data_IF_111882518595
#
_entry.id   IF_111882518595
#
_cell.length_a   1.000
_cell.length_b   1.000
_cell.length_c   1.000
_cell.angle_alpha   90.00
_cell.angle_beta   90.00
_cell.angle_gamma   90.00
#
_symmetry.space_group_name_H-M   'P 1'
#
loop_
_entity.id
_entity.type
_entity.pdbx_description
1 polymer ?
#
# COMPACT_ATOMS: atom_id res chain seq x y z
N UNK A 1 -33.73 24.49 -4.06
CA UNK A 1 -31.89 23.68 -4.26
C UNK A 1 -32.24 23.71 -6.00
N UNK A 2 -31.41 24.02 -7.10
CA UNK A 2 -30.78 23.88 -7.65
C UNK A 2 -29.57 22.36 -7.66
N UNK A 3 -30.33 21.03 -8.21
CA UNK A 3 -29.21 20.01 -7.78
C UNK A 3 -28.86 19.26 -9.21
N UNK A 4 -28.46 18.03 -9.18
CA UNK A 4 -28.19 17.35 -10.31
C UNK A 4 -28.87 17.45 -11.68
N UNK A 5 -30.37 17.40 -10.87
CA UNK A 5 -31.45 17.20 -12.28
C UNK A 5 -31.46 18.65 -12.85
N UNK A 6 -31.27 19.86 -12.30
CA UNK A 6 -30.79 20.78 -13.33
C UNK A 6 -29.77 21.56 -13.97
N UNK A 7 -28.94 19.97 -14.22
CA UNK A 7 -27.50 20.76 -14.96
C UNK A 7 -28.26 19.99 -16.30
N UNK A 8 -27.60 20.68 -17.19
CA UNK A 8 -27.53 19.88 -18.66
C UNK A 8 -26.54 18.83 -18.88
N UNK A 9 -28.09 18.35 -19.89
CA UNK A 9 -27.78 16.71 -20.02
C UNK A 9 -26.30 16.76 -20.45
N UNK A 10 -25.03 17.15 -21.23
CA UNK A 10 -24.03 17.11 -21.18
C UNK A 10 -23.19 17.02 -20.03
N UNK A 11 -23.42 18.07 -18.85
CA UNK A 11 -22.78 17.78 -17.76
C UNK A 11 -23.08 17.15 -17.08
N UNK A 12 -24.65 16.60 -16.30
CA UNK A 12 -24.67 15.44 -16.30
C UNK A 12 -23.77 14.08 -16.68
N UNK A 13 -23.72 13.97 -17.87
CA UNK A 13 -23.03 12.92 -18.34
C UNK A 13 -21.21 12.69 -17.75
N UNK A 14 -20.99 13.87 -17.88
CA UNK A 14 -19.63 14.19 -17.31
C UNK A 14 -19.60 13.73 -15.42
N UNK A 15 -20.51 14.36 -14.60
CA UNK A 15 -20.39 13.89 -13.55
C UNK A 15 -20.46 12.94 -13.24
N UNK A 16 -21.58 11.77 -14.07
CA UNK A 16 -21.46 10.49 -14.22
C UNK A 16 -20.06 9.19 -14.64
N UNK A 17 -20.01 10.23 -15.42
CA UNK A 17 -18.31 9.51 -16.08
C UNK A 17 -17.26 9.52 -14.86
N UNK A 18 -17.04 11.03 -14.44
CA UNK A 18 -16.23 11.44 -13.41
C UNK A 18 -16.64 10.19 -12.52
N UNK A 19 -17.87 10.04 -11.98
CA UNK A 19 -18.01 10.02 -10.42
C UNK A 19 -18.00 7.67 -10.35
N UNK A 20 -18.01 7.35 -11.90
CA UNK A 20 -18.25 6.41 -11.78
C UNK A 20 -16.15 5.59 -12.08
N UNK A 21 -15.70 6.73 -12.77
CA UNK A 21 -14.20 6.93 -13.17
C UNK A 21 -13.43 6.75 -11.42
N UNK A 22 -13.77 7.85 -10.88
CA UNK A 22 -13.03 8.10 -9.39
C UNK A 22 -13.63 6.91 -8.31
N UNK A 23 -15.28 6.03 -8.86
CA UNK A 23 -14.82 4.85 -7.85
C UNK A 23 -14.29 3.64 -8.17
N UNK A 24 -14.47 3.54 -9.15
CA UNK A 24 -13.67 2.68 -9.87
C UNK A 24 -12.01 2.59 -9.33
N UNK A 25 -11.06 3.65 -9.52
CA UNK A 25 -9.89 4.06 -9.39
C UNK A 25 -10.11 4.22 -8.09
N UNK A 26 -10.71 4.68 -7.18
CA UNK A 26 -10.40 4.54 -6.00
C UNK A 26 -10.60 2.97 -5.23
N UNK A 27 -11.58 2.48 -5.52
CA UNK A 27 -11.23 0.88 -4.97
C UNK A 27 -10.08 -0.29 -5.71
N UNK A 28 -9.90 0.08 -6.84
CA UNK A 28 -8.68 -0.43 -7.17
C UNK A 28 -6.93 -0.17 -6.70
N UNK A 29 -7.08 1.58 -6.47
CA UNK A 29 -5.91 2.18 -5.71
C UNK A 29 -5.84 1.52 -4.13
N UNK A 30 -7.15 1.24 -3.21
CA UNK A 30 -7.54 0.82 -2.10
C UNK A 30 -7.08 -0.87 -1.76
N UNK A 31 -7.56 -1.45 -2.86
CA UNK A 31 -7.01 -2.90 -3.41
C UNK A 31 -5.78 -2.80 -2.85
N UNK A 32 -5.00 -2.21 -4.18
CA UNK A 32 -3.78 -2.32 -4.42
C UNK A 32 -3.30 -1.75 -2.53
N UNK A 33 -3.15 -0.43 -1.92
CA UNK A 33 -3.04 -0.13 -1.10
C UNK A 33 -2.89 -0.84 0.12
N UNK A 34 -3.97 -0.92 0.23
CA UNK A 34 -4.43 -2.64 1.58
C UNK A 34 -4.12 -3.78 1.70
N UNK A 35 -3.23 -4.24 0.77
CA UNK A 35 -3.08 -5.22 0.22
C UNK A 35 -1.21 -4.68 -0.32
N UNK A 36 -0.78 -3.91 -0.91
CA UNK A 36 0.76 -3.82 -0.10
C UNK A 36 1.36 -2.81 0.84
N UNK A 37 0.50 -3.47 1.72
CA UNK A 37 1.64 -3.46 3.63
C UNK A 37 2.32 -4.54 3.55
N UNK A 38 1.98 -5.86 2.92
CA UNK A 38 2.69 -6.97 3.06
C UNK A 38 4.24 -7.26 2.93
N UNK A 39 4.97 -6.66 2.35
CA UNK A 39 6.28 -6.27 1.79
C UNK A 39 6.84 -5.95 2.91
N UNK A 40 6.20 -5.58 4.11
CA UNK A 40 6.80 -5.66 5.64
C UNK A 40 7.49 -6.74 6.43
N UNK A 41 6.61 -8.12 5.82
CA UNK A 41 7.01 -9.08 6.39
C UNK A 41 8.29 -9.94 5.85
N UNK A 42 8.69 -9.52 4.94
CA UNK A 42 10.03 -9.97 4.23
C UNK A 42 11.22 -8.86 5.21
N UNK A 43 10.76 -7.39 4.57
CA UNK A 43 12.00 -6.72 5.50
C UNK A 43 12.38 -7.05 6.71
N UNK A 44 11.05 -7.52 7.46
CA UNK A 44 11.29 -8.16 8.71
C UNK A 44 11.90 -9.30 8.84
N UNK A 45 11.76 -10.78 7.84
CA UNK A 45 12.98 -11.48 8.10
C UNK A 45 14.09 -11.30 7.44
N UNK A 46 14.42 -10.24 6.81
CA UNK A 46 15.72 -9.76 6.01
C UNK A 46 16.56 -9.16 7.25
N UNK A 47 15.80 -8.07 7.72
CA UNK A 47 16.18 -7.27 9.49
C UNK A 47 16.55 -8.42 10.21
N UNK A 48 16.08 -9.70 10.44
CA UNK A 48 16.28 -10.94 11.23
C UNK A 48 16.85 -12.22 11.16
N UNK A 49 17.23 -12.14 10.06
CA UNK A 49 18.23 -13.11 9.33
C UNK A 49 19.92 -11.98 9.42
N UNK A 50 19.83 -11.04 9.36
CA UNK A 50 20.92 -10.05 9.21
C UNK A 50 21.53 -9.77 10.97
N UNK A 51 20.29 -9.87 11.87
CA UNK A 51 20.75 -9.74 13.17
C UNK A 51 21.51 -11.24 13.59
N UNK A 52 20.65 -12.47 13.12
CA UNK A 52 21.49 -13.64 13.71
C UNK A 52 22.54 -14.02 13.02
N UNK A 53 23.21 -13.25 11.83
CA UNK A 53 24.60 -13.34 11.05
C UNK A 53 25.56 -12.32 12.03
N UNK A 54 25.07 -11.71 12.94
CA UNK A 54 25.96 -10.18 13.32
C UNK A 54 26.42 -11.49 14.72
N UNK A 55 25.36 -12.09 15.84
CA UNK A 55 25.47 -12.90 16.77
C UNK A 55 26.51 -13.64 16.40
N UNK A 56 26.53 -14.55 15.28
CA UNK A 56 27.26 -15.62 14.82
C UNK A 56 28.66 -15.59 14.81
N UNK A 57 29.22 -14.44 14.11
CA UNK A 57 30.41 -13.84 14.11
C UNK A 57 30.77 -13.12 15.43
N UNK A 58 29.99 -12.51 16.56
CA UNK A 58 30.47 -11.98 17.58
C UNK A 58 30.88 -13.56 18.77
N UNK A 59 30.07 -14.41 18.81
CA UNK A 59 30.33 -15.33 19.31
C UNK A 59 31.41 -16.80 18.56
N UNK A 60 31.93 -16.45 17.47
CA UNK A 60 32.80 -16.78 17.09
C UNK A 60 34.60 -16.34 17.53
N UNK A 61 34.37 -15.27 18.07
CA UNK A 61 35.83 -14.64 18.85
C UNK A 61 36.17 -15.34 20.04
N UNK A 62 36.96 -16.80 20.28
CA UNK A 62 37.12 -17.49 21.03
C UNK A 62 38.03 -16.67 22.22
N UNK A 63 37.20 -16.20 23.57
CA UNK A 63 38.24 -15.92 24.48
C UNK A 63 38.77 -17.44 25.69
N UNK A 64 40.03 -17.06 24.89
CA UNK A 64 40.59 -17.93 25.95
C UNK A 64 42.46 -17.33 26.11
N UNK A 65 42.49 -16.95 26.94
CA UNK A 65 43.93 -16.46 26.94
C UNK A 65 43.97 -17.54 28.50
#
# INVERSE_FOLDING_TARGET
MAGFSSLAPKTKNLVVAGGLSAFVFGVYFYTMRAVGGTDELQTAIDKFEQQKSKEESEATIPSKA
#
